data_IF_028368026601
#
_entry.id   IF_028368026601
#
_cell.length_a   1.000
_cell.length_b   1.000
_cell.length_c   1.000
_cell.angle_alpha   90.00
_cell.angle_beta   90.00
_cell.angle_gamma   90.00
#
_symmetry.space_group_name_H-M   'P 1'
#
loop_
_entity.id
_entity.type
_entity.pdbx_description
1 polymer ?
#
# COMPACT_ATOMS: atom_id res chain seq x y z
N UNK A 1 -8.26 27.44 -3.16
CA UNK A 1 -8.38 27.10 -4.39
C UNK A 1 -8.17 25.57 -3.93
N UNK A 2 -9.19 24.93 -3.88
CA UNK A 2 -9.24 23.41 -3.41
C UNK A 2 -8.47 22.58 -4.17
N UNK A 3 -7.71 22.32 -4.18
CA UNK A 3 -6.71 20.96 -4.69
C UNK A 3 -7.71 19.82 -5.03
N UNK A 4 -8.21 19.21 -5.80
CA UNK A 4 -9.15 18.05 -5.50
C UNK A 4 -7.95 16.96 -5.59
N UNK A 5 -8.40 16.02 -4.54
CA UNK A 5 -7.70 14.76 -4.62
C UNK A 5 -8.14 13.81 -5.46
N UNK A 6 -7.62 13.29 -6.67
CA UNK A 6 -8.15 12.77 -7.51
C UNK A 6 -7.89 10.86 -6.76
N UNK A 7 -9.45 10.59 -6.02
CA UNK A 7 -8.87 8.87 -5.49
C UNK A 7 -8.63 7.26 -6.49
N UNK A 8 -9.13 7.99 -7.48
CA UNK A 8 -9.32 6.80 -8.65
C UNK A 8 -7.53 6.90 -8.90
N UNK A 9 -6.59 7.79 -8.20
CA UNK A 9 -5.00 7.58 -9.34
C UNK A 9 -5.04 6.09 -8.37
N UNK A 10 -3.87 5.64 -9.19
CA UNK A 10 -3.78 3.90 -9.18
C UNK A 10 -2.29 3.47 -8.36
N UNK A 11 -1.77 5.00 -8.21
CA UNK A 11 -0.63 5.18 -7.09
C UNK A 11 -1.36 4.86 -5.77
N UNK A 12 -2.64 4.55 -5.30
CA UNK A 12 -3.34 4.21 -3.49
C UNK A 12 -4.13 3.54 -4.14
N UNK A 13 -4.00 2.57 -3.33
CA UNK A 13 -5.06 0.98 -3.36
C UNK A 13 -4.99 0.53 -2.02
N UNK A 14 -6.07 -0.40 -2.22
CA UNK A 14 -6.26 -1.30 -1.01
C UNK A 14 -5.02 -2.12 -0.94
N UNK A 15 -4.75 -2.86 0.33
CA UNK A 15 -3.39 -4.12 0.90
C UNK A 15 -4.17 -4.88 -0.07
N UNK A 16 -5.08 -5.26 0.09
CA UNK A 16 -5.37 -6.49 -0.95
C UNK A 16 -5.56 -6.38 -2.77
N UNK A 17 -5.85 -5.35 -3.19
CA UNK A 17 -5.27 -4.80 -4.47
C UNK A 17 -3.59 -4.45 -4.39
N UNK A 18 -3.09 -4.21 -4.05
CA UNK A 18 -1.56 -4.19 -3.68
C UNK A 18 -1.06 -5.81 -3.57
N UNK A 19 -1.52 -6.65 -2.98
CA UNK A 19 -0.79 -7.42 -2.45
C UNK A 19 -0.63 -8.28 -3.97
N UNK A 20 -2.23 -8.50 -4.50
CA UNK A 20 -2.38 -9.03 -6.20
C UNK A 20 -1.72 -8.47 -7.17
N UNK A 21 -1.48 -7.14 -6.93
CA UNK A 21 -0.67 -6.18 -8.11
C UNK A 21 1.18 -6.94 -7.74
N UNK A 22 1.75 -7.12 -6.91
CA UNK A 22 2.75 -7.65 -6.30
C UNK A 22 3.16 -9.10 -6.54
N UNK A 23 1.87 -9.94 -6.32
CA UNK A 23 2.14 -11.43 -6.61
C UNK A 23 2.14 -11.62 -5.11
N UNK A 24 1.93 -11.46 -3.97
CA UNK A 24 1.72 -11.68 -2.80
C UNK A 24 0.62 -12.37 -1.99
N UNK A 25 0.91 -12.46 -1.13
CA UNK A 25 -0.60 -13.45 -0.22
C UNK A 25 -1.50 -11.64 0.41
N UNK A 26 -2.94 -12.22 0.01
CA UNK A 26 -4.00 -10.94 0.09
C UNK A 26 -3.94 -9.97 1.75
N UNK A 27 -3.21 -11.32 2.68
CA UNK A 27 -2.79 -9.94 3.69
C UNK A 27 -1.66 -9.67 4.14
N UNK A 28 -0.47 -10.02 3.17
CA UNK A 28 0.56 -9.45 3.39
C UNK A 28 0.94 -8.27 3.52
N UNK A 29 0.30 -7.19 3.67
CA UNK A 29 0.82 -5.78 3.47
C UNK A 29 0.02 -5.91 5.50
N UNK A 30 -1.09 -6.24 5.81
CA UNK A 30 -0.90 -6.47 7.48
C UNK A 30 -0.43 -7.19 8.20
N UNK A 31 0.49 -8.25 7.54
CA UNK A 31 1.52 -9.54 8.06
C UNK A 31 2.60 -8.63 8.30
N UNK A 32 2.87 -7.83 7.48
CA UNK A 32 4.00 -6.98 7.21
C UNK A 32 4.06 -5.32 8.19
N UNK A 33 3.08 -4.62 7.75
CA UNK A 33 2.88 -3.89 8.92
C UNK A 33 3.07 -3.90 10.67
N UNK A 34 2.54 -5.13 10.63
CA UNK A 34 2.29 -5.85 11.90
C UNK A 34 3.51 -6.21 13.01
N UNK A 35 4.35 -6.89 11.58
CA UNK A 35 5.54 -7.57 12.16
C UNK A 35 6.71 -6.06 12.54
N UNK A 36 7.03 -5.65 11.05
CA UNK A 36 8.07 -4.64 10.89
C UNK A 36 7.29 -3.64 10.31
N UNK A 37 6.66 -2.41 10.67
CA UNK A 37 5.89 -1.13 10.57
C UNK A 37 7.28 -0.49 9.68
N UNK A 38 8.29 -0.18 10.30
CA UNK A 38 9.30 1.03 9.56
C UNK A 38 9.90 0.52 8.07
N UNK A 39 9.19 -0.84 8.11
CA UNK A 39 9.80 -0.97 6.87
C UNK A 39 8.93 -0.11 5.42
N UNK A 40 7.40 0.34 6.14
CA UNK A 40 7.27 1.49 5.23
C UNK A 40 7.69 2.60 5.77
N UNK A 41 8.01 3.50 4.38
CA UNK A 41 8.06 5.03 4.92
C UNK A 41 6.86 5.66 5.06
N UNK A 42 7.02 7.02 5.92
CA UNK A 42 6.05 7.52 6.44
C UNK A 42 5.25 8.00 5.81
N UNK A 43 3.64 7.65 6.23
CA UNK A 43 2.57 7.79 5.07
C UNK A 43 2.14 7.20 4.04
N UNK A 44 2.53 6.25 3.59
CA UNK A 44 2.87 4.93 2.74
C UNK A 44 1.49 3.96 2.88
N UNK A 45 1.19 3.92 3.84
CA UNK A 45 0.51 2.77 4.83
C UNK A 45 -0.08 3.49 5.32
N UNK A 46 -1.71 3.39 5.90
CA UNK A 46 -2.70 4.00 6.81
C UNK A 46 -4.14 2.75 6.79
N UNK A 47 -4.77 2.82 8.25
CA UNK A 47 -5.87 2.48 8.32
C UNK A 47 -6.69 3.42 7.99
N UNK A 48 -7.94 2.76 7.47
CA UNK A 48 -9.20 3.91 7.11
C UNK A 48 -10.39 3.15 7.05
N UNK A 49 -11.04 3.09 8.36
CA UNK A 49 -11.94 2.19 8.86
C UNK A 49 -11.19 0.95 9.51
N UNK A 50 -12.04 -0.05 8.09
CA UNK A 50 -11.56 -1.11 8.59
C UNK A 50 -10.33 -1.61 7.41
N UNK A 51 -9.97 -0.82 6.76
CA UNK A 51 -8.96 -1.46 5.39
C UNK A 51 -7.90 -0.20 5.34
N UNK A 52 -6.68 -1.36 5.23
CA UNK A 52 -5.23 -0.59 4.99
C UNK A 52 -5.76 -0.27 3.81
N UNK A 53 -4.95 1.27 3.01
CA UNK A 53 -4.67 1.72 1.79
C UNK A 53 -3.38 2.22 2.11
N UNK A 54 -2.58 1.65 1.02
CA UNK A 54 -1.46 1.84 0.71
C UNK A 54 -1.04 2.15 -0.75
N UNK A 55 0.32 3.00 -0.66
CA UNK A 55 0.62 3.41 -2.14
C UNK A 55 1.30 2.52 -2.74
N UNK A 56 1.60 2.76 -4.39
CA UNK A 56 3.01 1.76 -4.40
C UNK A 56 4.22 2.65 -3.85
N UNK A 57 5.13 3.29 -3.74
CA UNK A 57 6.03 3.91 -3.07
C UNK A 57 5.78 2.46 -1.61
N UNK A 58 4.75 2.48 -1.11
CA UNK A 58 5.17 1.54 0.47
C UNK A 58 5.26 0.45 -0.12
N UNK A 59 4.64 -0.10 -1.31
CA UNK A 59 4.64 -1.07 -1.48
C UNK A 59 6.00 -1.87 -2.34
N UNK A 60 6.64 -0.62 -3.25
CA UNK A 60 8.05 -0.47 -4.02
C UNK A 60 9.28 -1.17 -2.64
N UNK A 61 9.39 -0.09 -1.63
CA UNK A 61 10.10 0.33 -0.43
C UNK A 61 9.97 -1.23 0.30
N UNK A 62 8.59 -1.63 0.52
CA UNK A 62 8.78 -3.18 1.22
C UNK A 62 9.16 -4.52 0.76
N UNK A 63 8.45 -4.34 -0.40
CA UNK A 63 9.09 -5.23 -1.33
C UNK A 63 10.82 -5.79 -2.25
N UNK A 64 10.85 -4.26 -2.52
CA UNK A 64 12.69 -3.75 -2.50
C UNK A 64 12.19 -4.22 -4.37
N UNK A 65 11.16 -4.30 -4.91
CA UNK A 65 10.67 -4.35 -6.63
C UNK A 65 9.61 -3.70 -7.05
N UNK A 66 9.36 -3.05 -8.21
CA UNK A 66 8.38 -2.56 -8.87
C UNK A 66 7.15 -3.71 -8.88
N UNK A 67 5.82 -2.96 -9.27
CA UNK A 67 4.84 -4.01 -9.41
C UNK A 67 4.77 -5.12 -11.05
N UNK A 68 4.18 -5.92 -10.49
CA UNK A 68 4.48 -7.14 -11.60
C UNK A 68 3.26 -7.47 -12.56
N UNK A 69 2.65 -6.60 -12.42
CA UNK A 69 1.30 -6.32 -13.46
C UNK A 69 1.20 -5.32 -14.64
#
# INVERSE_FOLDING_TARGET
>A
MSEHINLNNPEIMTATDAARRWGKAPDYVRQTLRSNPARFPDGSVKLFGRQLIVTREGMEAVTGHAEIQ
#
